data_IF_961914596012
#
_entry.id   IF_961914596012
#
_cell.length_a   1.000
_cell.length_b   1.000
_cell.length_c   1.000
_cell.angle_alpha   90.00
_cell.angle_beta   90.00
_cell.angle_gamma   90.00
#
_symmetry.space_group_name_H-M   'P 1'
#
loop_
_entity.id
_entity.type
_entity.pdbx_description
1 polymer ?
#
# COMPACT_ATOMS: atom_id res chain seq x y z
N UNK A 1 16.57 -10.57 -20.90
CA UNK A 1 14.99 -9.97 -20.94
C UNK A 1 15.01 -11.16 -19.58
N UNK A 2 15.41 -10.27 -18.33
CA UNK A 2 14.95 -10.78 -17.17
C UNK A 2 13.57 -11.09 -16.99
N UNK A 3 12.94 -12.12 -16.36
CA UNK A 3 12.09 -11.82 -16.43
C UNK A 3 10.77 -11.41 -14.99
N UNK A 4 10.02 -10.51 -15.25
CA UNK A 4 9.81 -9.76 -14.30
C UNK A 4 8.86 -10.76 -13.08
N UNK A 5 8.71 -10.81 -11.87
CA UNK A 5 7.76 -10.97 -11.33
C UNK A 5 6.31 -10.31 -11.57
N UNK A 6 5.36 -10.91 -11.63
CA UNK A 6 3.91 -9.92 -12.02
C UNK A 6 3.69 -9.36 -11.41
N UNK A 7 4.24 -8.99 -9.77
CA UNK A 7 4.11 -7.84 -8.55
C UNK A 7 5.06 -6.86 -9.06
N UNK A 8 6.01 -7.24 -9.80
CA UNK A 8 6.99 -5.82 -10.57
C UNK A 8 6.76 -5.49 -11.80
N UNK A 9 5.64 -6.22 -12.41
CA UNK A 9 5.44 -6.03 -13.64
C UNK A 9 4.25 -4.65 -13.29
N UNK A 10 3.21 -5.44 -12.97
CA UNK A 10 2.02 -4.69 -12.33
C UNK A 10 2.49 -3.21 -11.59
N UNK A 11 3.85 -3.06 -10.66
CA UNK A 11 4.33 -2.13 -10.03
C UNK A 11 4.67 -0.98 -10.83
N UNK A 12 5.63 -1.62 -12.20
CA UNK A 12 6.06 -0.59 -13.42
C UNK A 12 5.04 0.21 -14.27
N UNK A 13 3.78 -0.96 -14.48
CA UNK A 13 2.53 -0.33 -14.79
C UNK A 13 2.07 0.88 -14.45
N UNK A 14 1.80 0.88 -12.85
CA UNK A 14 1.49 1.60 -12.09
C UNK A 14 2.53 3.20 -12.09
N UNK A 15 3.94 2.93 -12.43
CA UNK A 15 4.43 4.10 -11.92
C UNK A 15 4.13 4.77 -13.77
N UNK A 16 3.94 3.71 -14.97
CA UNK A 16 3.52 4.51 -16.33
C UNK A 16 2.60 5.41 -16.22
N UNK A 17 1.42 4.93 -15.55
CA UNK A 17 0.34 5.45 -15.44
C UNK A 17 0.21 6.61 -14.54
N UNK A 18 0.95 6.34 -13.13
CA UNK A 18 1.05 7.80 -12.24
C UNK A 18 1.46 8.85 -13.10
N UNK A 19 2.65 8.58 -13.84
CA UNK A 19 3.39 9.48 -14.78
C UNK A 19 2.89 10.13 -16.03
N UNK A 20 1.61 9.11 -16.54
CA UNK A 20 0.46 9.89 -17.57
C UNK A 20 -0.38 10.75 -16.72
N UNK A 21 -1.25 10.42 -15.73
CA UNK A 21 -2.01 11.42 -15.22
C UNK A 21 -0.86 12.40 -14.54
N UNK A 22 0.37 12.10 -14.05
CA UNK A 22 0.99 13.81 -14.02
C UNK A 22 1.24 14.83 -14.77
N UNK A 23 1.44 14.17 -16.22
CA UNK A 23 1.21 14.88 -16.95
C UNK A 23 0.11 15.48 -17.65
N UNK A 24 -0.78 15.33 -17.90
CA UNK A 24 -2.05 15.13 -18.03
C UNK A 24 -2.63 16.63 -16.83
N UNK A 25 -1.93 16.59 -15.45
CA UNK A 25 -2.24 17.42 -14.69
C UNK A 25 -0.99 18.86 -14.49
N UNK A 26 -0.03 18.24 -14.47
CA UNK A 26 1.25 19.41 -14.67
C UNK A 26 1.67 20.02 -15.72
N UNK A 27 0.92 19.29 -16.66
CA UNK A 27 2.11 19.27 -18.75
C UNK A 27 2.81 18.41 -18.39
N UNK A 28 3.72 18.67 -20.02
CA UNK A 28 4.90 17.61 -20.19
C UNK A 28 6.29 18.09 -19.43
N UNK A 29 6.66 16.56 -18.99
CA UNK A 29 8.11 16.19 -18.14
C UNK A 29 9.15 16.89 -19.38
N UNK A 30 10.02 17.51 -18.85
CA UNK A 30 11.56 17.57 -19.70
C UNK A 30 12.30 16.27 -19.88
N UNK A 31 11.71 15.54 -20.50
CA UNK A 31 12.15 13.74 -21.00
C UNK A 31 13.05 13.54 -21.74
N UNK A 32 13.44 14.59 -22.55
CA UNK A 32 14.30 14.52 -23.81
C UNK A 32 15.50 13.36 -23.61
N UNK A 33 16.10 13.51 -22.32
CA UNK A 33 17.40 12.26 -22.19
C UNK A 33 16.46 10.46 -21.79
N UNK A 34 15.18 10.86 -21.13
CA UNK A 34 14.65 9.67 -21.09
C UNK A 34 14.43 8.99 -21.92
N UNK A 35 13.63 9.68 -23.55
CA UNK A 35 12.83 9.43 -25.15
C UNK A 35 14.59 9.00 -25.40
N UNK A 36 15.59 9.29 -25.29
CA UNK A 36 16.87 9.15 -26.20
C UNK A 36 17.43 7.55 -24.91
N UNK A 37 17.12 7.19 -23.81
CA UNK A 37 17.94 6.06 -23.24
C UNK A 37 16.81 5.04 -23.58
N UNK A 38 15.42 5.35 -23.71
CA UNK A 38 14.33 4.46 -24.17
C UNK A 38 14.54 3.94 -25.80
N UNK A 39 15.22 4.45 -26.84
CA UNK A 39 14.97 4.54 -28.25
C UNK A 39 16.32 3.63 -28.37
N UNK A 40 17.37 4.01 -26.99
CA UNK A 40 18.67 2.99 -27.21
C UNK A 40 18.64 1.77 -26.55
N UNK A 41 17.82 1.53 -25.96
CA UNK A 41 17.49 0.09 -25.54
C UNK A 41 16.67 -0.84 -26.28
N UNK A 42 16.08 -0.17 -27.42
CA UNK A 42 15.21 -0.80 -28.33
C UNK A 42 14.22 -1.75 -27.50
N UNK A 43 13.72 -2.43 -28.55
CA UNK A 43 12.95 -3.36 -28.38
C UNK A 43 11.01 -3.25 -28.54
N UNK A 44 10.03 -3.89 -28.14
CA UNK A 44 8.70 -3.35 -28.31
C UNK A 44 8.45 -2.01 -27.59
N UNK A 45 7.16 -1.48 -27.93
CA UNK A 45 6.49 -0.42 -27.61
C UNK A 45 6.82 0.02 -26.11
N UNK A 46 5.18 -1.18 -25.82
CA UNK A 46 5.23 -1.11 -24.11
C UNK A 46 6.99 -1.54 -23.28
N UNK A 47 7.67 -1.89 -23.89
CA UNK A 47 9.27 -1.99 -23.78
C UNK A 47 9.62 -0.74 -22.99
N UNK A 48 9.59 0.06 -24.52
CA UNK A 48 10.17 1.51 -24.60
C UNK A 48 9.37 2.28 -23.51
N UNK A 49 8.24 2.45 -23.53
CA UNK A 49 7.18 3.04 -22.03
C UNK A 49 7.52 2.82 -20.68
N UNK A 50 8.02 1.84 -20.56
CA UNK A 50 8.25 1.45 -19.02
C UNK A 50 9.57 1.60 -18.56
N UNK A 51 10.55 1.35 -19.54
CA UNK A 51 11.99 1.93 -19.42
C UNK A 51 11.97 3.70 -18.66
N UNK A 52 10.89 4.06 -20.15
CA UNK A 52 10.96 5.71 -20.17
C UNK A 52 10.33 6.18 -19.07
N UNK A 53 9.51 5.53 -18.25
CA UNK A 53 8.88 5.39 -17.22
C UNK A 53 9.40 4.93 -15.11
N UNK A 54 10.03 4.21 -15.63
CA UNK A 54 11.11 3.94 -14.62
C UNK A 54 12.57 4.68 -14.50
N UNK A 55 13.40 5.25 -15.54
CA UNK A 55 14.01 6.37 -15.85
C UNK A 55 13.71 7.72 -15.04
N UNK A 56 12.07 8.36 -15.47
CA UNK A 56 11.87 9.41 -14.84
C UNK A 56 11.24 9.03 -13.54
N UNK A 57 10.80 8.01 -12.93
CA UNK A 57 10.41 8.08 -11.89
C UNK A 57 11.25 7.75 -10.91
N UNK A 58 12.64 7.48 -11.19
CA UNK A 58 13.95 7.51 -10.64
C UNK A 58 14.57 8.71 -10.30
N UNK A 59 14.37 9.39 -11.27
CA UNK A 59 14.13 11.23 -11.03
C UNK A 59 13.30 11.91 -10.20
N UNK A 60 12.31 11.48 -10.03
CA UNK A 60 11.58 12.00 -9.50
C UNK A 60 11.41 11.77 -8.23
N UNK A 61 11.74 10.86 -7.84
CA UNK A 61 11.48 10.15 -6.52
C UNK A 61 10.17 9.13 -6.03
N UNK A 62 9.46 8.93 -7.35
CA UNK A 62 8.13 8.42 -7.24
C UNK A 62 8.39 7.23 -7.15
N UNK A 63 9.50 6.25 -7.22
CA UNK A 63 9.39 4.89 -6.92
C UNK A 63 9.36 5.02 -5.18
N UNK A 64 10.16 6.02 -4.25
CA UNK A 64 10.07 5.84 -3.03
C UNK A 64 8.69 6.19 -2.34
N UNK A 65 7.87 7.20 -3.09
CA UNK A 65 6.85 7.52 -2.81
C UNK A 65 5.27 6.44 -3.09
N UNK A 66 6.06 5.61 -4.13
CA UNK A 66 5.00 4.33 -4.35
C UNK A 66 5.08 3.35 -3.58
N UNK A 67 6.55 3.23 -2.79
CA UNK A 67 6.76 2.19 -1.55
C UNK A 67 5.94 2.62 -0.32
N UNK A 68 5.92 3.77 -0.32
CA UNK A 68 5.66 4.42 1.09
C UNK A 68 4.07 4.63 0.87
N UNK A 69 2.94 4.46 -0.48
CA UNK A 69 1.83 4.46 -0.54
C UNK A 69 0.95 2.82 -0.24
N UNK A 70 2.24 2.01 -0.75
CA UNK A 70 1.89 0.76 -0.73
C UNK A 70 2.02 0.06 1.42
N UNK A 71 3.42 0.64 1.71
CA UNK A 71 3.67 0.31 3.20
C UNK A 71 2.43 0.74 3.91
N UNK A 72 1.68 2.09 3.54
CA UNK A 72 0.99 2.82 4.48
C UNK A 72 -0.40 1.71 4.10
N UNK A 73 -0.73 1.65 2.92
CA UNK A 73 -1.98 0.93 2.65
C UNK A 73 -2.16 -0.55 3.45
N UNK A 74 -0.86 -0.99 3.69
CA UNK A 74 -0.50 -2.35 4.40
C UNK A 74 -0.60 -2.01 5.65
N UNK A 75 -0.22 -1.36 6.28
CA UNK A 75 -0.37 -1.19 8.21
C UNK A 75 -1.87 -0.18 8.12
N UNK A 76 -2.52 0.70 7.12
CA UNK A 76 -4.07 0.80 7.09
C UNK A 76 -5.04 -0.50 7.23
N UNK A 77 -4.87 -1.38 6.56
CA UNK A 77 -5.44 -2.53 6.79
C UNK A 77 -5.07 -3.76 7.81
N UNK A 78 -4.12 -3.68 8.29
CA UNK A 78 -3.96 -4.17 9.57
C UNK A 78 -4.51 -3.75 10.40
N UNK A 79 -4.50 -2.54 10.57
CA UNK A 79 -5.49 -1.79 12.15
C UNK A 79 -6.29 -1.39 11.44
N UNK A 80 -7.33 -1.64 10.66
CA UNK A 80 -8.59 -1.72 10.36
C UNK A 80 -9.38 -3.27 10.94
N UNK A 81 -8.32 -4.36 10.19
CA UNK A 81 -8.14 -5.54 10.76
C UNK A 81 -8.67 -5.80 12.15
N UNK A 82 -7.46 -5.33 13.22
CA UNK A 82 -7.02 -5.37 14.24
C UNK A 82 -8.28 -4.64 15.07
N UNK A 83 -8.91 -3.28 14.65
CA UNK A 83 -10.09 -2.71 15.00
C UNK A 83 -11.38 -3.52 14.71
N UNK A 84 -11.32 -4.10 13.76
CA UNK A 84 -12.66 -4.68 13.52
C UNK A 84 -12.64 -6.21 14.57
N UNK A 85 -11.66 -6.78 15.06
CA UNK A 85 -11.61 -7.82 15.16
C UNK A 85 -11.97 -7.21 17.24
N UNK A 86 -11.49 -6.56 17.61
CA UNK A 86 -12.02 -5.63 18.57
C UNK A 86 -13.21 -5.33 18.94
N UNK A 87 -13.74 -3.89 18.19
CA UNK A 87 -15.06 -3.93 17.88
C UNK A 87 -16.14 -5.27 17.85
N UNK A 88 -15.77 -6.14 17.11
CA UNK A 88 -16.38 -7.57 16.82
C UNK A 88 -16.71 -8.44 18.29
N UNK A 89 -15.23 -8.67 19.12
CA UNK A 89 -15.74 -8.67 20.60
C UNK A 89 -16.14 -8.28 21.51
N UNK A 90 -16.20 -6.87 21.55
CA UNK A 90 -17.00 -5.92 22.46
C UNK A 90 -18.64 -5.76 22.35
N UNK A 91 -18.83 -6.34 21.54
CA UNK A 91 -20.50 -6.71 21.28
C UNK A 91 -21.01 -7.83 21.64
N UNK A 92 -20.51 -8.87 22.08
CA UNK A 92 -21.23 -9.64 22.37
C UNK A 92 -21.70 -9.73 24.13
N UNK A 93 -21.38 -8.55 24.68
CA UNK A 93 -22.32 -8.16 25.86
C UNK A 93 -22.70 -6.90 26.39
N UNK A 94 -23.83 -6.54 26.57
CA UNK A 94 -24.19 -6.82 27.61
C UNK A 94 -26.08 -7.51 27.46
N UNK A 95 -26.36 -8.30 28.02
CA UNK A 95 -27.45 -8.33 28.12
C UNK A 95 -27.24 -9.90 29.61
N UNK A 96 -27.16 -9.65 30.98
CA UNK A 96 -27.28 -10.17 31.67
C UNK A 96 -27.19 -8.98 33.02
N UNK A 97 -27.97 -7.96 33.52
CA UNK A 97 -27.94 -7.62 34.55
C UNK A 97 -28.32 -7.91 36.03
N UNK A 98 -28.02 -8.21 36.78
CA UNK A 98 -28.27 -8.58 38.39
C UNK A 98 -28.45 -9.24 38.73
N UNK A 99 -27.71 -10.29 39.64
CA UNK A 99 -27.39 -10.40 41.31
C UNK A 99 -26.10 -11.32 41.33
N UNK A 100 -25.66 -10.55 42.82
CA UNK A 100 -24.86 -10.93 43.77
C UNK A 100 -23.32 -11.58 42.86
N UNK A 101 -22.17 -11.32 43.98
CA UNK A 101 -20.85 -11.28 43.78
C UNK A 101 -20.05 -11.90 42.92
N UNK A 102 -20.39 -11.22 41.36
CA UNK A 102 -19.85 -11.96 39.92
C UNK A 102 -18.49 -10.97 39.95
N UNK A 103 -17.38 -11.91 40.18
CA UNK A 103 -15.97 -10.92 38.93
C UNK A 103 -16.17 -10.33 38.08
N UNK A 104 -16.20 -9.75 37.02
CA UNK A 104 -16.58 -9.08 35.59
C UNK A 104 -15.61 -9.85 34.65
N UNK A 105 -16.13 -10.26 33.73
CA UNK A 105 -15.40 -11.36 32.60
C UNK A 105 -15.01 -10.80 31.79
N UNK A 106 -14.85 -9.93 31.66
CA UNK A 106 -14.38 -8.57 30.69
C UNK A 106 -13.61 -7.95 31.60
N UNK A 107 -13.13 -8.25 32.58
CA UNK A 107 -12.04 -7.91 33.79
C UNK A 107 -11.02 -9.02 33.58
N UNK A 108 -11.90 -10.44 33.52
CA UNK A 108 -11.02 -11.62 33.39
C UNK A 108 -10.14 -11.69 32.02
N UNK A 109 -11.06 -11.64 31.00
CA UNK A 109 -10.61 -11.69 29.51
C UNK A 109 -9.30 -10.44 29.05
N UNK A 110 -9.63 -9.09 30.02
CA UNK A 110 -8.58 -8.56 30.01
C UNK A 110 -6.92 -8.98 30.53
N UNK A 111 -7.24 -9.67 31.96
CA UNK A 111 -6.11 -10.92 32.42
C UNK A 111 -5.53 -11.47 31.30
N UNK A 112 -6.24 -12.37 30.44
CA UNK A 112 -6.20 -13.32 29.90
C UNK A 112 -5.42 -13.42 28.50
N UNK A 113 -6.00 -11.64 27.74
CA UNK A 113 -4.92 -10.90 26.75
C UNK A 113 -3.73 -10.47 26.70
N UNK A 114 -3.33 -10.43 27.84
CA UNK A 114 -2.21 -10.06 28.40
C UNK A 114 -1.44 -8.74 28.75
N UNK A 115 -3.21 -8.36 28.85
CA UNK A 115 -3.00 -6.75 29.55
C UNK A 115 -3.01 -6.59 31.15
N UNK A 116 -1.67 -6.21 31.70
CA UNK A 116 -1.36 -6.31 33.36
C UNK A 116 -1.79 -4.91 33.74
N UNK A 117 -2.60 -4.94 34.28
CA UNK A 117 -2.63 -3.10 35.44
C UNK A 117 -2.74 -3.49 36.59
#
# INVERSE_FOLDING_TARGET
MTKLTSQEHFNALWLAETIRLQEESQGDFADSEAVRQAQKEGGDFQTRILTRAQWLANKTNLIVAQQSAITAMQWSLKILCALAFFLGMGLILPTFSVADHTINVFSALGCLLGLNF
#
